data_IF_696444880506
#
_entry.id   IF_696444880506
#
_cell.length_a   1.000
_cell.length_b   1.000
_cell.length_c   1.000
_cell.angle_alpha   90.00
_cell.angle_beta   90.00
_cell.angle_gamma   90.00
#
_symmetry.space_group_name_H-M   'P 1'
#
loop_
_entity.id
_entity.type
_entity.pdbx_description
1 polymer ?
#
# COMPACT_ATOMS: atom_id res chain seq x y z
N UNK A 1 -13.08 38.53 6.01
CA UNK A 1 -12.31 37.29 5.31
C UNK A 1 -10.95 37.75 5.20
N UNK A 2 -10.11 36.94 5.81
CA UNK A 2 -8.58 37.04 5.70
C UNK A 2 -8.40 35.47 5.04
N UNK A 3 -7.97 35.12 3.97
CA UNK A 3 -6.66 34.41 3.65
C UNK A 3 -5.35 34.29 3.13
N UNK A 4 -4.72 33.03 3.85
CA UNK A 4 -3.20 32.84 4.38
C UNK A 4 -2.92 31.75 3.49
N UNK A 5 -2.55 31.98 2.37
CA UNK A 5 -1.73 30.93 1.51
C UNK A 5 -0.67 30.58 1.94
N UNK A 6 0.00 29.36 2.03
CA UNK A 6 1.02 28.90 2.53
C UNK A 6 1.75 27.99 1.64
N UNK A 7 3.09 28.43 0.95
CA UNK A 7 3.49 27.35 0.16
C UNK A 7 4.56 26.57 0.86
N UNK A 8 4.73 25.25 1.05
CA UNK A 8 5.57 24.31 2.32
C UNK A 8 6.22 23.83 1.67
N UNK A 9 8.23 23.90 2.00
CA UNK A 9 9.13 23.23 1.60
C UNK A 9 9.75 22.89 2.54
N UNK A 10 11.06 22.34 2.44
CA UNK A 10 11.71 21.96 3.52
C UNK A 10 12.50 22.94 4.15
N UNK A 11 12.10 22.46 5.39
CA UNK A 11 11.93 23.91 6.40
C UNK A 11 12.01 24.87 6.65
N UNK A 12 11.43 25.40 5.74
CA UNK A 12 10.43 26.46 5.79
C UNK A 12 9.65 26.96 4.77
N UNK A 13 8.60 27.75 4.67
CA UNK A 13 7.23 27.84 4.24
C UNK A 13 7.15 29.50 3.71
N UNK A 14 6.53 29.31 2.50
CA UNK A 14 6.63 31.24 2.21
C UNK A 14 5.02 31.20 2.38
N UNK A 15 4.78 32.44 3.14
CA UNK A 15 3.16 32.50 3.79
C UNK A 15 3.08 34.49 2.93
N UNK A 16 1.74 34.10 2.79
CA UNK A 16 1.10 35.29 2.07
C UNK A 16 -0.20 35.46 2.63
N UNK A 17 -0.59 36.45 3.19
CA UNK A 17 -2.18 36.96 3.91
C UNK A 17 -3.07 37.71 2.56
N UNK A 18 -4.14 37.64 2.46
CA UNK A 18 -4.73 38.54 1.65
C UNK A 18 -5.86 38.67 1.98
N UNK A 19 -6.94 39.53 1.58
CA UNK A 19 -8.24 39.97 1.77
C UNK A 19 -8.78 40.17 0.10
N UNK A 20 -10.53 40.04 0.21
CA UNK A 20 -11.52 40.18 -0.96
C UNK A 20 -10.65 41.53 -1.53
N UNK A 21 -10.87 41.43 -2.71
CA UNK A 21 -10.36 42.81 -3.48
C UNK A 21 -8.98 42.92 -3.86
N UNK A 22 -8.09 41.79 -4.18
CA UNK A 22 -6.32 41.89 -3.87
C UNK A 22 -5.64 42.65 -2.91
N UNK A 23 -6.27 42.87 -1.48
CA UNK A 23 -5.59 43.75 -0.98
C UNK A 23 -4.59 42.65 0.02
N UNK A 24 -3.04 43.38 -0.24
CA UNK A 24 -1.93 42.13 0.27
C UNK A 24 -1.68 42.80 2.26
N UNK A 25 -2.16 41.90 2.79
CA UNK A 25 -1.95 42.13 4.21
C UNK A 25 -0.76 42.07 4.69
N UNK A 26 0.11 40.88 4.11
CA UNK A 26 1.49 40.18 4.22
C UNK A 26 1.73 40.06 2.58
N UNK A 27 2.76 40.35 2.04
CA UNK A 27 3.38 40.15 0.99
C UNK A 27 4.10 38.55 1.51
N UNK A 28 4.55 37.92 0.28
CA UNK A 28 5.40 36.35 -0.03
C UNK A 28 6.41 36.63 1.21
N UNK A 29 6.79 36.16 2.44
CA UNK A 29 7.29 36.38 3.71
C UNK A 29 8.02 34.97 3.77
N UNK A 30 9.12 34.16 3.84
CA UNK A 30 9.94 33.15 4.05
C UNK A 30 9.47 32.80 5.99
N UNK A 31 8.97 32.28 6.45
CA UNK A 31 9.09 31.75 7.94
C UNK A 31 9.96 30.38 7.71
N UNK A 32 11.03 30.25 8.77
CA UNK A 32 11.60 28.57 9.10
C UNK A 32 10.22 28.11 9.70
N UNK A 33 10.82 26.94 9.44
CA UNK A 33 9.92 25.91 10.74
C UNK A 33 10.56 25.35 11.82
N UNK A 34 10.36 26.39 12.78
CA UNK A 34 10.73 26.12 14.28
C UNK A 34 9.53 26.55 14.58
N UNK A 35 9.63 26.76 15.88
CA UNK A 35 8.48 26.45 16.64
C UNK A 35 8.30 27.82 17.39
N UNK A 36 8.79 28.87 17.73
CA UNK A 36 9.02 29.92 17.51
C UNK A 36 8.45 30.84 16.68
N UNK A 37 9.04 30.73 15.05
CA UNK A 37 8.50 31.73 14.07
C UNK A 37 7.27 30.90 13.69
N UNK A 38 6.89 29.54 13.87
CA UNK A 38 5.61 29.36 13.73
C UNK A 38 4.15 29.96 14.63
N UNK A 39 5.01 29.96 15.92
CA UNK A 39 4.06 30.52 16.83
C UNK A 39 3.75 32.29 16.44
N UNK A 40 5.11 32.65 16.18
CA UNK A 40 5.21 34.24 15.76
C UNK A 40 3.52 34.38 14.40
N UNK A 41 3.54 33.83 13.69
CA UNK A 41 2.30 33.44 12.62
C UNK A 41 1.05 33.28 13.29
N UNK A 42 0.96 32.38 14.26
CA UNK A 42 -0.03 31.86 14.95
C UNK A 42 -0.67 33.53 15.53
N UNK A 43 0.26 34.32 16.18
CA UNK A 43 -0.14 35.43 16.95
C UNK A 43 -0.52 36.27 15.84
N UNK A 44 0.14 36.51 14.76
CA UNK A 44 -0.15 37.40 14.04
C UNK A 44 -1.37 36.81 12.96
N UNK A 45 -2.20 35.39 12.75
CA UNK A 45 -2.97 35.81 11.92
C UNK A 45 -4.11 35.37 12.97
N UNK A 46 -3.91 35.71 14.58
CA UNK A 46 -4.69 35.65 15.30
C UNK A 46 -5.27 36.97 15.54
N UNK A 47 -4.42 37.56 15.73
CA UNK A 47 -4.65 39.62 15.89
C UNK A 47 -5.16 39.86 14.61
N UNK A 48 -5.56 38.98 13.15
CA UNK A 48 -6.74 39.93 11.99
C UNK A 48 -7.94 39.42 12.17
N UNK A 49 -8.17 40.63 12.28
CA UNK A 49 -9.78 41.21 12.35
C UNK A 49 -10.49 40.47 11.12
N UNK A 50 -11.69 39.97 11.87
CA UNK A 50 -12.76 39.31 10.76
C UNK A 50 -11.81 37.60 11.13
N UNK A 51 -12.89 36.95 10.05
CA UNK A 51 -12.98 35.15 9.81
C UNK A 51 -11.26 34.52 9.26
N UNK A 52 -10.71 34.05 9.43
CA UNK A 52 -9.29 33.65 9.05
C UNK A 52 -9.42 32.25 8.53
N UNK A 53 -9.27 31.86 7.24
CA UNK A 53 -8.73 30.25 6.60
C UNK A 53 -7.38 30.68 6.13
N UNK A 54 -6.65 29.15 6.42
CA UNK A 54 -5.01 29.06 6.10
C UNK A 54 -5.39 27.93 5.05
N UNK A 55 -4.87 27.91 3.74
CA UNK A 55 -4.29 26.89 2.91
C UNK A 55 -3.32 27.01 2.77
N UNK A 56 -2.97 25.64 2.46
CA UNK A 56 -1.72 25.42 2.19
C UNK A 56 -1.91 23.52 0.99
N UNK A 57 -0.62 23.60 0.13
CA UNK A 57 -0.46 22.43 -0.24
C UNK A 57 -0.13 20.82 0.02
N UNK A 58 -0.74 20.57 0.27
CA UNK A 58 -0.52 19.27 0.51
C UNK A 58 0.59 17.73 0.13
N UNK A 59 1.85 18.51 -0.36
CA UNK A 59 2.98 18.11 -0.76
C UNK A 59 3.62 17.83 -0.13
N UNK A 60 4.10 16.57 -0.42
CA UNK A 60 5.18 15.35 0.59
C UNK A 60 4.79 15.83 2.49
N UNK A 61 5.58 15.45 3.24
CA UNK A 61 5.49 15.60 3.94
C UNK A 61 5.29 16.72 4.98
N UNK A 62 5.88 17.94 4.63
CA UNK A 62 6.94 18.78 5.21
C UNK A 62 5.30 19.76 5.67
N UNK A 63 4.40 20.02 5.33
CA UNK A 63 3.05 20.42 5.29
C UNK A 63 2.76 19.88 6.69
N UNK A 64 2.86 18.78 7.01
CA UNK A 64 1.91 17.84 7.97
C UNK A 64 2.43 18.83 9.35
N UNK A 65 3.64 19.14 10.07
CA UNK A 65 3.84 19.83 11.05
C UNK A 65 3.29 20.94 11.23
N UNK A 66 3.26 21.95 10.16
CA UNK A 66 3.09 22.88 10.00
C UNK A 66 1.18 23.12 10.15
N UNK A 67 0.68 22.03 9.50
CA UNK A 67 -1.42 22.20 9.80
C UNK A 67 -1.47 21.85 10.52
N UNK A 68 -0.53 20.85 11.45
CA UNK A 68 -1.05 20.53 12.79
C UNK A 68 -0.47 21.15 13.92
N UNK A 69 -0.05 22.31 13.81
CA UNK A 69 0.71 23.26 14.83
C UNK A 69 -0.15 24.48 14.86
N UNK A 70 -0.80 24.83 13.55
CA UNK A 70 -1.99 25.64 13.34
C UNK A 70 -3.67 25.11 13.69
N UNK A 71 -3.77 23.82 13.61
CA UNK A 71 -4.86 23.64 13.74
C UNK A 71 -5.15 23.23 14.96
N UNK A 72 -3.77 22.91 15.65
CA UNK A 72 -4.36 22.79 17.38
C UNK A 72 -4.24 24.46 18.30
N UNK A 73 -3.39 25.14 17.21
CA UNK A 73 -3.59 26.63 17.85
C UNK A 73 -5.18 27.22 17.34
N UNK A 74 -5.95 26.31 17.21
CA UNK A 74 -7.70 26.44 17.28
C UNK A 74 -8.14 27.75 15.57
N UNK A 75 -6.57 27.34 15.08
CA UNK A 75 -7.02 28.16 13.43
C UNK A 75 -7.67 27.19 12.60
N UNK A 76 -8.70 27.28 11.73
CA UNK A 76 -9.14 27.06 10.53
C UNK A 76 -8.23 26.63 9.46
N UNK A 77 -7.28 25.35 9.05
CA UNK A 77 -6.54 25.15 8.20
C UNK A 77 -7.40 24.11 7.02
N UNK A 78 -7.09 24.29 5.78
CA UNK A 78 -7.03 23.32 4.71
C UNK A 78 -6.27 22.46 4.07
N UNK A 79 -5.65 21.55 3.91
CA UNK A 79 -4.88 21.17 3.24
C UNK A 79 -5.37 20.88 1.76
N UNK A 80 -4.87 20.84 0.77
CA UNK A 80 -5.54 20.97 -0.39
C UNK A 80 -3.83 20.63 -1.75
N UNK A 81 -5.00 19.39 -2.52
CA UNK A 81 -4.20 19.00 -3.98
C UNK A 81 -3.79 19.58 -4.31
N UNK A 82 -1.95 19.76 -4.55
CA UNK A 82 -1.32 20.28 -5.91
C UNK A 82 -2.02 20.43 -7.24
N UNK A 83 -2.69 19.87 -7.60
CA UNK A 83 -3.56 20.15 -8.56
C UNK A 83 -4.34 20.68 -8.78
N UNK A 84 -5.38 20.54 -8.25
CA UNK A 84 -6.64 22.09 -7.75
C UNK A 84 -5.87 23.60 -7.31
N UNK A 85 -4.67 24.04 -7.08
CA UNK A 85 -4.00 24.90 -7.07
C UNK A 85 -3.17 25.64 -8.54
N UNK A 86 -2.83 24.58 -8.83
CA UNK A 86 -1.83 24.41 -10.28
C UNK A 86 -2.93 24.90 -11.26
N UNK A 87 -4.25 24.17 -11.17
CA UNK A 87 -5.15 24.37 -12.62
C UNK A 87 -6.20 26.13 -11.87
N UNK A 88 -6.14 25.80 -11.11
CA UNK A 88 -6.65 27.91 -10.63
C UNK A 88 -5.99 28.99 -11.24
N UNK A 89 -4.69 28.77 -11.46
CA UNK A 89 -3.87 29.88 -11.84
C UNK A 89 -3.11 29.58 -13.29
N UNK A 90 -3.84 29.21 -14.82
CA UNK A 90 -3.48 28.46 -15.64
C UNK A 90 -3.64 30.02 -16.52
N UNK A 91 -4.06 31.17 -16.37
CA UNK A 91 -4.36 31.92 -17.57
C UNK A 91 -2.80 32.52 -17.97
N UNK A 92 -1.87 31.98 -17.43
CA UNK A 92 -0.54 32.96 -17.71
C UNK A 92 0.68 32.03 -18.36
N UNK A 93 0.57 31.58 -19.71
CA UNK A 93 1.32 31.21 -20.82
C UNK A 93 2.91 30.33 -20.53
N UNK A 94 3.61 31.66 -19.39
CA UNK A 94 4.92 31.62 -19.27
C UNK A 94 5.17 32.77 -17.27
N UNK A 95 4.92 31.65 -16.20
CA UNK A 95 5.49 31.85 -15.59
C UNK A 95 6.49 31.41 -14.76
N UNK A 96 7.38 32.33 -14.24
CA UNK A 96 8.70 30.98 -13.56
C UNK A 96 8.22 30.58 -12.37
N UNK A 97 8.48 28.94 -11.94
CA UNK A 97 8.22 28.46 -10.82
C UNK A 97 9.38 28.92 -9.97
N UNK A 98 8.63 29.68 -8.88
CA UNK A 98 9.37 29.84 -7.89
C UNK A 98 8.03 30.18 -6.63
N UNK A 99 8.67 29.48 -5.41
CA UNK A 99 7.90 29.12 -3.77
C UNK A 99 6.59 30.42 -3.83
N UNK A 100 7.37 31.76 -3.95
CA UNK A 100 7.08 32.79 -3.84
C UNK A 100 6.30 33.27 -5.04
N UNK A 101 5.78 32.93 -6.18
CA UNK A 101 4.88 33.20 -7.15
C UNK A 101 3.41 31.62 -6.45
N UNK A 102 4.17 30.18 -6.36
CA UNK A 102 3.05 29.87 -5.97
C UNK A 102 2.48 29.88 -4.10
N UNK A 103 3.17 30.56 -3.64
CA UNK A 103 2.36 31.06 -2.25
C UNK A 103 1.07 32.31 -2.64
N UNK A 104 2.08 32.90 -3.51
CA UNK A 104 0.63 34.06 -4.35
C UNK A 104 -0.43 33.70 -5.17
N UNK A 105 -0.31 32.03 -5.30
CA UNK A 105 -1.76 31.44 -5.81
C UNK A 105 -2.39 30.94 -4.85
N UNK A 106 -1.92 30.07 -4.02
CA UNK A 106 -2.83 29.96 -2.90
C UNK A 106 -3.54 30.74 -2.34
N UNK A 107 -3.32 31.73 -1.64
CA UNK A 107 -4.08 32.88 -1.11
C UNK A 107 -5.17 33.30 -2.09
N UNK A 108 -5.23 33.90 -3.12
CA UNK A 108 -6.42 33.77 -4.11
C UNK A 108 -7.41 32.29 -4.25
N UNK A 109 -6.76 31.21 -4.35
CA UNK A 109 -7.11 30.05 -4.71
C UNK A 109 -8.51 30.21 -3.29
N UNK A 110 -7.81 30.51 -1.86
CA UNK A 110 -7.93 30.38 -0.54
C UNK A 110 -9.51 31.40 -0.85
N UNK A 111 -9.70 32.74 -1.48
CA UNK A 111 -10.55 33.33 -1.30
C UNK A 111 -11.61 32.94 -2.01
N UNK A 112 -11.18 32.15 -3.55
CA UNK A 112 -12.78 32.17 -4.13
C UNK A 112 -13.22 30.85 -3.97
N UNK A 113 -12.40 29.72 -3.39
CA UNK A 113 -12.60 28.62 -3.00
C UNK A 113 -12.95 28.05 -1.41
N UNK A 114 -13.31 29.67 -0.34
CA UNK A 114 -13.55 29.79 0.98
C UNK A 114 -15.13 28.47 1.36
N UNK A 115 -16.06 28.88 0.80
CA UNK A 115 -17.05 27.72 1.23
C UNK A 115 -16.70 26.36 0.90
N UNK A 116 -15.86 25.96 -0.05
CA UNK A 116 -15.58 24.47 -0.27
C UNK A 116 -14.08 23.95 0.69
N UNK A 117 -13.79 24.57 0.97
CA UNK A 117 -12.64 24.51 1.74
C UNK A 117 -12.89 23.41 2.55
N UNK A 118 -12.05 22.13 3.27
CA UNK A 118 -12.40 21.43 4.08
C UNK A 118 -11.32 20.99 5.07
N UNK A 119 -12.22 21.43 6.69
CA UNK A 119 -11.20 21.85 7.56
C UNK A 119 -10.34 20.36 7.70
N UNK A 120 -8.76 20.82 8.34
CA UNK A 120 -7.92 19.74 8.69
C UNK A 120 -8.15 18.98 9.87
N UNK A 121 -8.12 18.04 10.42
CA UNK A 121 -8.33 17.71 11.45
C UNK A 121 -8.11 16.40 11.89
N UNK A 122 -8.17 15.90 13.29
CA UNK A 122 -7.68 14.58 14.02
C UNK A 122 -7.67 13.33 13.04
N UNK A 123 -8.47 13.33 12.51
CA UNK A 123 -8.96 12.12 11.40
C UNK A 123 -7.65 12.16 10.13
N UNK A 124 -7.62 13.19 9.49
CA UNK A 124 -6.30 13.38 8.92
C UNK A 124 -5.10 13.23 8.99
N UNK A 125 -4.20 13.58 10.59
CA UNK A 125 -3.50 12.80 11.21
C UNK A 125 -3.41 11.64 11.07
N UNK A 126 -4.45 10.79 11.31
CA UNK A 126 -4.61 9.59 11.71
C UNK A 126 -4.22 8.33 10.49
N UNK A 127 -4.91 9.21 9.14
CA UNK A 127 -4.89 9.05 8.02
C UNK A 127 -3.18 9.18 7.49
N UNK A 128 -2.56 10.22 7.80
CA UNK A 128 -1.27 10.48 7.25
C UNK A 128 -0.19 9.85 8.17
N UNK A 129 -0.79 9.50 9.56
CA UNK A 129 0.02 8.31 9.90
C UNK A 129 0.19 6.89 9.47
N UNK A 130 -1.06 6.82 8.67
CA UNK A 130 -1.31 5.09 8.30
C UNK A 130 -0.96 5.31 6.90
N UNK A 131 -0.69 6.73 5.94
CA UNK A 131 -0.13 6.51 4.48
C UNK A 131 1.18 5.98 4.90
N UNK A 132 1.96 6.98 6.20
CA UNK A 132 3.68 6.99 6.45
C UNK A 132 3.87 5.10 6.97
N UNK A 133 3.20 4.55 7.72
CA UNK A 133 2.97 3.20 8.19
C UNK A 133 3.04 2.33 6.88
N UNK A 134 2.14 1.88 5.84
CA UNK A 134 2.04 1.58 4.39
C UNK A 134 3.09 1.74 3.87
N UNK A 135 3.91 3.13 3.64
CA UNK A 135 5.20 3.18 2.94
C UNK A 135 6.12 2.43 3.59
N UNK A 136 6.13 2.53 4.96
CA UNK A 136 7.47 1.83 5.91
C UNK A 136 7.11 0.13 5.69
N UNK A 137 5.65 -0.11 5.56
CA UNK A 137 5.51 -1.52 5.62
C UNK A 137 5.62 -2.50 3.82
N UNK A 138 5.22 -1.51 3.22
CA UNK A 138 5.92 -1.66 1.62
C UNK A 138 7.46 -1.86 1.39
N UNK A 139 7.96 -1.19 2.17
CA UNK A 139 9.92 -0.64 2.30
C UNK A 139 10.63 -2.12 2.80
N UNK A 140 9.69 -2.56 4.68
CA UNK A 140 10.01 -4.02 5.18
C UNK A 140 9.63 -5.13 4.00
N UNK A 141 8.55 -5.06 3.50
CA UNK A 141 8.16 -6.31 2.50
C UNK A 141 8.95 -6.34 1.45
N UNK A 142 9.84 -5.56 0.89
CA UNK A 142 10.34 -5.88 0.02
C UNK A 142 11.55 -6.10 0.52
N UNK A 143 12.00 -5.55 1.51
CA UNK A 143 13.65 -6.05 2.18
C UNK A 143 13.54 -7.79 2.79
N UNK A 144 12.15 -7.89 3.34
CA UNK A 144 12.11 -9.43 3.37
C UNK A 144 12.05 -10.53 2.54
N UNK A 145 11.29 -9.84 1.15
CA UNK A 145 11.71 -10.45 -0.13
C UNK A 145 13.15 -10.40 -0.62
N UNK A 146 14.35 -9.39 -0.37
CA UNK A 146 15.03 -9.76 -0.66
C UNK A 146 16.10 -10.23 0.32
N UNK A 147 15.81 -9.82 1.69
CA UNK A 147 16.04 -11.75 2.21
C UNK A 147 15.79 -12.82 2.10
N UNK A 148 15.18 -12.70 1.99
CA UNK A 148 14.52 -14.54 1.51
C UNK A 148 14.92 -14.89 0.56
N UNK A 149 15.06 -14.10 -0.78
CA UNK A 149 15.51 -14.38 -1.94
C UNK A 149 17.20 -14.90 -1.72
N UNK A 150 18.28 -13.86 -0.90
CA UNK A 150 19.07 -14.43 -0.65
C UNK A 150 19.59 -15.14 0.18
N UNK A 151 18.75 -15.83 0.95
CA UNK A 151 19.22 -17.36 1.96
C UNK A 151 18.72 -17.99 1.03
N UNK A 152 17.30 -18.42 -0.38
CA UNK A 152 17.75 -19.45 -1.09
C UNK A 152 18.73 -19.76 -2.04
N UNK A 153 19.44 -18.21 -2.57
CA UNK A 153 20.73 -18.44 -3.38
C UNK A 153 21.66 -19.24 -2.45
N UNK A 154 21.57 -18.86 -1.23
CA UNK A 154 22.77 -19.63 -0.45
C UNK A 154 22.62 -21.08 -0.17
N UNK A 155 21.50 -21.11 0.20
CA UNK A 155 21.15 -23.05 0.35
C UNK A 155 20.87 -23.60 -1.49
N UNK A 156 20.92 -23.40 -2.29
CA UNK A 156 21.25 -23.27 -3.36
C UNK A 156 22.65 -24.13 -3.52
N UNK A 157 23.59 -23.67 -2.84
CA UNK A 157 25.18 -24.06 -2.63
C UNK A 157 25.34 -24.70 -1.71
N UNK A 158 24.39 -24.63 -0.32
CA UNK A 158 24.38 -25.61 0.60
C UNK A 158 23.54 -26.65 0.56
N UNK A 159 22.11 -26.39 0.47
CA UNK A 159 21.29 -27.50 0.80
C UNK A 159 20.08 -27.26 -0.27
N UNK A 160 20.49 -27.92 -1.98
CA UNK A 160 19.37 -27.19 -2.42
C UNK A 160 18.14 -27.77 -1.95
N UNK A 161 17.29 -26.84 -2.50
CA UNK A 161 15.73 -27.27 -2.13
C UNK A 161 14.74 -27.37 -0.88
N UNK A 162 15.97 -27.43 -0.23
CA UNK A 162 15.70 -27.35 1.81
C UNK A 162 14.55 -26.19 1.73
N UNK A 163 14.41 -24.78 1.10
CA UNK A 163 13.32 -24.21 1.27
C UNK A 163 11.72 -24.95 0.81
N UNK A 164 11.26 -25.89 -0.05
CA UNK A 164 11.00 -26.29 -0.76
C UNK A 164 9.81 -27.82 0.45
N UNK A 165 10.71 -27.71 1.34
CA UNK A 165 10.27 -28.88 2.63
C UNK A 165 8.90 -28.91 2.67
N UNK A 166 8.61 -27.82 3.27
CA UNK A 166 6.98 -26.91 4.13
C UNK A 166 6.30 -25.76 3.59
N UNK A 167 5.24 -26.44 2.93
CA UNK A 167 4.41 -25.56 2.61
C UNK A 167 3.54 -24.99 3.69
N UNK A 168 4.00 -24.86 5.02
CA UNK A 168 3.39 -24.18 5.98
C UNK A 168 3.04 -22.35 5.96
N UNK A 169 2.43 -22.08 6.53
CA UNK A 169 2.21 -20.63 6.47
C UNK A 169 3.07 -20.00 7.30
N UNK A 170 3.21 -18.54 7.45
CA UNK A 170 4.26 -18.36 8.98
C UNK A 170 3.34 -18.03 9.79
N UNK A 171 4.03 -18.10 10.58
CA UNK A 171 3.07 -18.10 12.38
C UNK A 171 2.82 -16.65 12.45
N UNK A 172 1.97 -16.01 13.41
CA UNK A 172 2.21 -14.75 14.11
C UNK A 172 2.96 -13.71 13.41
N UNK A 173 3.98 -14.24 14.52
CA UNK A 173 5.67 -13.32 14.48
C UNK A 173 5.92 -13.32 13.10
N UNK A 174 5.73 -14.18 12.20
CA UNK A 174 6.26 -13.97 11.05
C UNK A 174 7.36 -15.35 10.89
N UNK A 175 7.72 -16.23 11.64
CA UNK A 175 8.59 -17.00 11.74
C UNK A 175 8.10 -18.52 10.19
N UNK A 176 8.74 -18.83 10.08
CA UNK A 176 8.44 -19.89 9.15
C UNK A 176 9.26 -20.98 8.95
N UNK A 177 8.43 -22.31 9.50
CA UNK A 177 9.18 -23.46 9.57
C UNK A 177 10.28 -24.03 8.61
N UNK A 178 10.31 -23.67 7.62
CA UNK A 178 11.28 -24.40 6.75
C UNK A 178 12.70 -22.92 6.76
N UNK A 179 12.44 -22.02 7.30
CA UNK A 179 13.48 -21.05 7.93
C UNK A 179 14.21 -21.66 8.97
N UNK A 180 13.31 -22.14 10.12
CA UNK A 180 13.89 -22.86 11.57
C UNK A 180 14.40 -23.53 11.43
N UNK A 181 14.02 -24.33 10.28
CA UNK A 181 14.87 -25.66 9.46
C UNK A 181 15.73 -25.91 9.02
N UNK A 182 16.54 -24.63 8.58
CA UNK A 182 17.62 -24.83 7.84
C UNK A 182 18.95 -23.91 8.59
N UNK A 183 18.13 -23.03 9.60
CA UNK A 183 18.87 -22.48 10.80
C UNK A 183 19.70 -23.72 11.19
N UNK A 184 18.80 -24.69 11.54
CA UNK A 184 19.54 -26.41 12.39
C UNK A 184 20.28 -26.99 11.17
N UNK A 185 19.72 -27.47 10.40
CA UNK A 185 20.39 -27.99 8.93
C UNK A 185 20.45 -27.29 7.86
N UNK A 186 21.71 -26.38 8.11
CA UNK A 186 22.00 -25.32 7.08
C UNK A 186 23.12 -26.37 6.12
N UNK A 187 23.21 -27.53 6.22
CA UNK A 187 24.07 -28.27 5.07
C UNK A 187 23.21 -29.60 4.68
N UNK A 188 23.58 -30.22 3.46
CA UNK A 188 22.51 -31.22 2.89
C UNK A 188 23.75 -32.29 4.07
N UNK A 189 25.10 -32.00 4.46
CA UNK A 189 25.25 -33.35 5.28
C UNK A 189 25.13 -32.81 6.89
N UNK A 190 24.68 -31.98 7.26
CA UNK A 190 23.63 -32.21 8.68
C UNK A 190 22.41 -33.22 8.73
N UNK A 191 22.01 -33.70 7.30
CA UNK A 191 21.46 -34.95 6.82
C UNK A 191 21.66 -35.89 6.55
N UNK A 192 22.30 -36.26 5.45
CA UNK A 192 22.93 -37.42 5.08
C UNK A 192 24.01 -38.12 6.11
N UNK A 193 25.03 -37.47 6.45
CA UNK A 193 25.80 -37.97 7.42
C UNK A 193 25.44 -38.72 8.50
N UNK A 194 23.98 -39.03 9.04
CA UNK A 194 23.25 -39.51 10.01
C UNK A 194 22.43 -40.62 9.20
N UNK A 195 22.37 -42.20 9.86
CA UNK A 195 21.31 -43.00 9.22
C UNK A 195 20.15 -42.20 9.45
N UNK A 196 19.08 -42.87 8.39
CA UNK A 196 17.77 -42.75 8.63
C UNK A 196 17.11 -42.72 10.11
N UNK A 197 17.49 -43.84 11.06
CA UNK A 197 16.57 -43.51 12.52
C UNK A 197 17.46 -42.07 13.06
N UNK A 198 18.73 -42.53 12.98
CA UNK A 198 19.53 -40.84 14.05
C UNK A 198 19.04 -39.77 13.41
N UNK A 199 18.43 -39.59 12.29
CA UNK A 199 18.45 -38.20 12.04
C UNK A 199 16.78 -38.46 12.14
N UNK A 200 15.55 -39.26 11.82
CA UNK A 200 13.97 -39.30 12.14
C UNK A 200 14.46 -38.94 14.03
N UNK A 201 15.27 -39.77 15.22
CA UNK A 201 15.31 -39.44 16.34
C UNK A 201 15.50 -37.71 16.29
N UNK A 202 16.80 -37.49 15.76
CA UNK A 202 17.19 -35.50 15.26
C UNK A 202 16.04 -34.77 15.19
N UNK A 203 15.52 -34.96 13.71
CA UNK A 203 13.87 -34.59 13.60
C UNK A 203 12.54 -34.39 14.54
N UNK A 204 12.87 -35.16 15.42
CA UNK A 204 11.33 -35.53 16.29
C UNK A 204 11.58 -34.29 17.18
N UNK A 205 13.43 -34.47 17.95
CA UNK A 205 13.72 -33.68 18.72
C UNK A 205 13.41 -31.94 18.27
N UNK A 206 13.81 -31.83 17.39
CA UNK A 206 13.70 -30.78 16.74
C UNK A 206 12.67 -30.34 16.29
N UNK A 207 11.74 -30.56 16.25
CA UNK A 207 9.96 -30.68 15.72
C UNK A 207 9.49 -30.22 17.30
N UNK A 208 9.85 -30.88 18.45
CA UNK A 208 9.20 -31.03 19.71
C UNK A 208 9.92 -29.54 20.50
N UNK A 209 11.65 -29.35 20.37
CA UNK A 209 11.51 -28.07 21.11
C UNK A 209 11.12 -26.78 20.20
N UNK A 210 10.48 -26.80 18.70
CA UNK A 210 9.95 -26.00 17.88
C UNK A 210 8.64 -26.12 18.34
N UNK A 211 7.78 -26.26 18.85
CA UNK A 211 6.61 -26.65 18.58
C UNK A 211 5.94 -26.86 16.99
N UNK A 212 6.36 -27.50 16.76
CA UNK A 212 6.10 -28.22 15.16
C UNK A 212 5.50 -29.72 15.26
N UNK A 213 4.23 -30.22 14.53
CA UNK A 213 4.30 -31.08 14.49
C UNK A 213 4.81 -32.28 14.06
N UNK A 214 5.53 -32.85 14.48
CA UNK A 214 6.42 -34.61 13.66
C UNK A 214 5.49 -35.09 12.64
N UNK A 215 6.26 -35.89 12.16
CA UNK A 215 6.04 -36.44 10.81
C UNK A 215 7.40 -37.57 10.40
N UNK A 216 6.81 -39.25 10.45
CA UNK A 216 8.14 -39.95 10.18
C UNK A 216 8.34 -40.14 8.59
N UNK A 217 7.21 -39.95 8.09
CA UNK A 217 6.86 -39.71 6.50
C UNK A 217 7.60 -38.67 5.92
N UNK A 218 7.85 -37.40 6.57
CA UNK A 218 8.17 -36.34 6.04
C UNK A 218 9.77 -36.14 6.48
N UNK A 219 9.74 -36.97 7.63
CA UNK A 219 11.06 -37.11 7.97
C UNK A 219 12.08 -38.02 6.72
N UNK A 220 11.12 -39.44 6.43
CA UNK A 220 12.18 -40.20 5.58
C UNK A 220 12.02 -39.44 4.60
N UNK A 221 11.18 -38.75 3.48
CA UNK A 221 11.17 -38.14 2.55
C UNK A 221 12.36 -36.86 2.05
N UNK A 222 12.37 -36.06 3.53
CA UNK A 222 13.32 -35.11 4.09
C UNK A 222 14.97 -35.73 3.41
N UNK A 223 14.86 -37.23 4.32
CA UNK A 223 16.46 -37.65 4.32
C UNK A 223 16.37 -38.45 3.07
N UNK A 224 15.79 -39.25 1.94
CA UNK A 224 15.69 -39.68 0.96
C UNK A 224 15.68 -38.41 -0.73
N UNK A 225 15.53 -37.19 -0.37
CA UNK A 225 15.60 -36.31 -1.45
C UNK A 225 17.22 -35.35 -0.85
N UNK A 226 17.96 -35.48 0.44
CA UNK A 226 19.14 -35.17 0.87
C UNK A 226 20.09 -36.21 0.36
N UNK A 227 20.25 -37.94 0.29
CA UNK A 227 20.69 -38.64 -0.60
C UNK A 227 21.68 -38.36 -1.32
N UNK A 228 21.03 -38.09 -2.73
CA UNK A 228 22.11 -37.52 -3.81
C UNK A 228 22.13 -36.11 -4.09
N UNK A 229 22.10 -35.24 -3.27
CA UNK A 229 21.92 -33.58 -3.47
C UNK A 229 23.76 -33.27 -3.56
N UNK A 230 24.17 -32.94 -4.15
CA UNK A 230 25.27 -32.05 -3.90
C UNK A 230 25.59 -30.79 -3.84
N UNK A 231 26.59 -30.36 -2.77
CA UNK A 231 26.66 -29.12 -2.53
C UNK A 231 27.96 -28.44 -2.72
N UNK A 232 28.17 -27.03 -3.33
CA UNK A 232 29.17 -26.46 -3.50
C UNK A 232 29.81 -26.00 -2.48
N UNK A 233 30.12 -25.64 -1.61
CA UNK A 233 30.78 -25.14 -0.47
C UNK A 233 30.64 -25.92 0.84
N UNK A 234 31.59 -26.11 1.17
CA UNK A 234 31.78 -27.17 2.66
C UNK A 234 31.43 -27.06 3.32
N UNK A 235 30.93 -28.20 3.97
CA UNK A 235 30.16 -28.09 5.67
C UNK A 235 31.32 -27.22 6.76
N UNK A 236 31.79 -26.13 6.82
CA UNK A 236 32.57 -25.88 7.96
C UNK A 236 31.92 -24.68 8.41
N UNK A 237 32.66 -23.41 9.52
CA UNK A 237 31.74 -22.72 10.10
C UNK A 237 31.50 -21.25 9.53
N UNK A 238 32.29 -21.15 8.75
CA UNK A 238 32.41 -20.06 7.30
C UNK A 238 30.94 -20.31 7.05
N UNK A 239 30.56 -21.20 5.91
CA UNK A 239 29.55 -21.46 5.77
C UNK A 239 28.02 -21.57 6.58
N UNK A 240 28.28 -22.27 7.35
CA UNK A 240 27.53 -22.23 8.92
C UNK A 240 27.03 -20.40 9.55
N UNK A 241 27.91 -20.02 9.72
CA UNK A 241 27.99 -18.10 10.15
C UNK A 241 26.88 -17.40 8.97
N UNK A 242 27.32 -17.69 7.66
CA UNK A 242 26.95 -17.45 6.53
C UNK A 242 24.95 -17.46 6.69
N UNK A 243 24.63 -18.93 6.48
CA UNK A 243 23.40 -19.05 6.41
C UNK A 243 22.82 -18.90 7.66
N UNK A 244 23.14 -18.94 8.84
CA UNK A 244 22.90 -18.43 10.05
C UNK A 244 22.66 -16.61 10.25
N UNK A 245 23.79 -15.99 9.57
CA UNK A 245 23.24 -14.48 9.85
C UNK A 245 22.14 -14.28 8.73
N UNK A 246 21.91 -15.08 7.46
CA UNK A 246 21.00 -15.03 6.50
C UNK A 246 19.48 -15.03 7.19
N UNK A 247 19.38 -16.42 7.90
CA UNK A 247 18.13 -16.61 8.71
C UNK A 247 17.99 -15.33 9.46
N UNK A 248 18.87 -15.02 10.27
CA UNK A 248 18.57 -13.77 11.37
C UNK A 248 18.18 -12.36 10.80
N UNK A 249 18.59 -12.34 10.08
CA UNK A 249 18.63 -11.34 9.14
C UNK A 249 16.75 -11.21 8.50
N UNK A 250 16.38 -12.21 7.55
CA UNK A 250 15.10 -12.61 7.02
C UNK A 250 14.17 -12.64 8.77
N UNK A 251 14.06 -13.63 10.12
CA UNK A 251 13.42 -13.53 10.92
C UNK A 251 13.34 -11.82 11.65
N UNK A 252 14.41 -11.35 11.30
CA UNK A 252 14.50 -10.12 11.81
C UNK A 252 13.36 -8.75 11.10
N UNK A 253 13.82 -9.37 9.73
CA UNK A 253 12.48 -8.31 8.75
C UNK A 253 11.05 -9.06 8.15
N UNK A 254 10.53 -10.42 9.07
CA UNK A 254 9.97 -10.94 8.90
C UNK A 254 9.52 -10.39 10.53
N UNK A 255 9.38 -10.18 11.60
CA UNK A 255 8.70 -9.68 12.59
C UNK A 255 8.35 -8.13 12.47
N UNK A 256 9.46 -7.20 11.72
CA UNK A 256 9.28 -6.21 11.85
C UNK A 256 7.76 -6.24 10.53
N UNK A 257 7.95 -6.55 9.84
CA UNK A 257 6.95 -6.64 8.65
C UNK A 257 4.84 -6.65 9.76
N UNK A 258 5.44 -8.15 10.59
CA UNK A 258 3.98 -8.40 11.14
C UNK A 258 4.36 -7.10 12.30
N UNK A 259 5.12 -6.77 13.09
CA UNK A 259 4.72 -5.84 13.99
C UNK A 259 3.73 -4.65 13.75
N UNK A 260 4.55 -3.82 12.30
CA UNK A 260 4.22 -2.95 11.76
C UNK A 260 3.00 -3.30 11.40
N UNK A 261 2.56 -4.41 10.52
CA UNK A 261 0.74 -4.67 10.19
C UNK A 261 -0.12 -4.65 11.63
N UNK A 262 0.35 -5.13 12.71
CA UNK A 262 -0.64 -5.32 13.65
C UNK A 262 -0.95 -3.28 14.09
N UNK A 263 0.45 -3.07 14.12
CA UNK A 263 0.13 -1.24 14.56
C UNK A 263 -1.00 -1.12 13.42
N UNK A 264 -0.32 -0.72 12.22
CA UNK A 264 -1.68 -0.53 10.78
C UNK A 264 -2.86 -0.58 11.55
N UNK A 265 -3.26 -1.94 11.63
CA UNK A 265 -4.62 -2.61 11.99
C UNK A 265 -4.79 -1.45 13.45
N UNK A 266 -4.30 -1.64 14.63
CA UNK A 266 -4.85 -0.83 15.18
C UNK A 266 -5.05 0.65 14.82
N UNK A 267 -4.54 1.27 14.60
CA UNK A 267 -4.44 2.33 13.63
C UNK A 267 -5.62 3.01 13.09
N UNK A 268 -5.49 2.03 11.98
CA UNK A 268 -6.93 1.76 10.86
C UNK A 268 -8.26 1.45 11.51
N UNK A 269 -8.38 0.48 12.73
CA UNK A 269 -9.83 0.34 13.35
C UNK A 269 -10.38 1.84 14.02
N UNK A 270 -9.53 2.63 13.99
CA UNK A 270 -10.07 4.03 14.39
C UNK A 270 -10.48 4.93 13.72
N UNK A 271 -10.36 4.85 12.17
CA UNK A 271 -11.11 5.08 11.44
C UNK A 271 -12.81 5.06 11.04
N UNK A 272 -13.87 5.58 10.80
CA UNK A 272 -14.99 4.78 10.77
C UNK A 272 -15.35 3.85 9.47
N UNK A 273 -14.72 4.04 8.50
CA UNK A 273 -14.85 3.64 6.93
C UNK A 273 -13.97 2.14 7.36
N UNK A 274 -13.19 1.73 8.21
CA UNK A 274 -12.16 0.80 8.24
C UNK A 274 -13.25 -0.52 8.63
N UNK A 275 -14.35 -1.06 9.08
CA UNK A 275 -15.34 -1.92 9.43
C UNK A 275 -15.87 -1.99 8.33
N UNK A 276 -16.37 -1.20 7.34
CA UNK A 276 -16.99 -1.47 6.13
C UNK A 276 -15.72 -2.07 4.92
N UNK A 277 -14.74 -2.00 5.36
CA UNK A 277 -13.50 -2.56 4.35
C UNK A 277 -13.27 -4.02 4.62
N UNK A 278 -13.35 -4.14 6.13
CA UNK A 278 -13.23 -5.58 6.45
C UNK A 278 -14.25 -6.26 6.32
N UNK A 279 -15.24 -5.63 6.32
CA UNK A 279 -16.38 -6.78 5.68
C UNK A 279 -16.39 -7.33 4.32
N UNK A 280 -15.56 -6.46 3.60
CA UNK A 280 -15.78 -7.04 2.12
C UNK A 280 -14.96 -8.52 2.00
N UNK A 281 -15.53 -9.30 1.38
CA UNK A 281 -15.13 -11.02 1.30
C UNK A 281 -13.54 -11.23 0.47
N UNK A 282 -12.53 -11.84 1.36
CA UNK A 282 -11.63 -11.96 0.65
C UNK A 282 -10.35 -10.92 1.71
N UNK A 283 -10.92 -9.93 2.60
CA UNK A 283 -10.43 -8.74 2.99
C UNK A 283 -10.49 -9.10 4.35
N UNK A 284 -9.05 -9.49 4.82
CA UNK A 284 -8.33 -9.64 6.07
C UNK A 284 -7.08 -8.41 7.00
N UNK A 285 -6.86 -8.59 8.19
CA UNK A 285 -6.28 -8.04 8.56
C UNK A 285 -4.46 -7.57 7.82
N UNK A 286 -4.27 -8.94 6.99
CA UNK A 286 -2.70 -8.54 6.16
C UNK A 286 -3.15 -7.52 4.69
N UNK A 287 -4.81 -7.11 4.58
CA UNK A 287 -4.63 -6.89 3.55
C UNK A 287 -5.48 -5.26 3.38
N UNK A 288 -6.40 -5.12 5.08
CA UNK A 288 -7.04 -4.52 5.16
C UNK A 288 -6.89 -2.46 4.90
N UNK A 289 -5.77 -2.61 6.17
CA UNK A 289 -5.05 -1.46 6.08
C UNK A 289 -4.29 -0.61 4.74
N UNK A 290 -3.86 -1.46 4.01
CA UNK A 290 -3.32 -1.13 2.41
C UNK A 290 -4.21 -1.04 1.17
N UNK A 291 -5.17 -1.97 1.61
CA UNK A 291 -6.66 -1.63 0.48
C UNK A 291 -6.92 -0.17 0.93
N UNK A 292 -7.69 -0.18 1.94
CA UNK A 292 -8.33 1.37 3.12
C UNK A 292 -7.35 2.22 2.10
N UNK A 293 -6.11 2.62 2.61
CA UNK A 293 -5.28 3.69 2.15
C UNK A 293 -5.44 3.62 0.19
N UNK A 294 -5.25 2.88 -0.52
CA UNK A 294 -5.49 2.80 -2.01
C UNK A 294 -7.18 3.36 -2.25
N UNK A 295 -7.52 2.97 -1.97
CA UNK A 295 -9.24 3.44 -1.83
C UNK A 295 -9.66 4.63 -1.85
N UNK A 296 -8.94 5.58 -0.27
CA UNK A 296 -8.53 6.73 -0.33
C UNK A 296 -8.22 7.88 -1.18
N UNK A 297 -7.30 7.17 -2.01
CA UNK A 297 -5.99 7.98 -2.98
C UNK A 297 -6.93 8.18 -4.24
N UNK A 298 -7.71 7.57 -4.43
CA UNK A 298 -8.53 7.25 -5.74
C UNK A 298 -9.24 8.61 -5.89
N UNK A 299 -9.40 9.45 -7.35
CA UNK A 299 -9.66 10.44 -7.56
C UNK A 299 -11.47 10.10 -7.71
N UNK A 300 -12.02 10.41 -7.24
CA UNK A 300 -14.01 10.35 -6.82
C UNK A 300 -14.17 11.05 -8.48
N UNK A 301 -14.04 10.79 -9.64
CA UNK A 301 -14.36 11.52 -10.61
C UNK A 301 -15.76 12.21 -10.88
N UNK A 302 -15.98 13.55 -10.10
CA UNK A 302 -16.81 14.11 -10.48
C UNK A 302 -18.04 14.28 -11.53
N UNK A 303 -18.24 12.93 -11.90
CA UNK A 303 -19.52 13.02 -12.83
C UNK A 303 -20.50 12.64 -12.38
N UNK A 304 -21.24 13.32 -11.76
CA UNK A 304 -22.77 13.66 -11.50
C UNK A 304 -23.87 12.20 -12.25
N UNK A 305 -23.62 11.40 -11.39
CA UNK A 305 -24.70 10.32 -11.46
C UNK A 305 -25.37 10.92 -10.12
N UNK A 306 -26.63 10.81 -10.10
CA UNK A 306 -27.51 10.33 -8.71
C UNK A 306 -28.08 9.67 -8.98
N UNK A 307 -27.11 8.73 -8.04
CA UNK A 307 -27.95 7.27 -7.37
C UNK A 307 -27.54 7.35 -6.25
N UNK A 308 -28.66 6.86 -5.18
CA UNK A 308 -28.68 6.55 -3.53
C UNK A 308 -27.46 5.61 -3.96
N UNK A 309 -26.02 4.97 -4.06
CA UNK A 309 -25.36 4.19 -4.13
C UNK A 309 -24.80 4.09 -2.36
N UNK A 310 -24.53 2.86 -1.82
CA UNK A 310 -24.28 2.51 -0.50
C UNK A 310 -22.93 2.96 -0.74
N UNK A 311 -21.80 3.01 0.66
CA UNK A 311 -20.60 3.00 0.57
C UNK A 311 -20.14 1.68 0.06
N UNK A 312 -20.23 0.74 -0.17
CA UNK A 312 -19.70 -0.51 -0.38
C UNK A 312 -19.55 -0.18 -1.87
N UNK A 313 -21.09 0.12 -2.57
CA UNK A 313 -21.17 0.18 -4.31
C UNK A 313 -20.11 1.05 -5.05
N UNK A 314 -19.88 2.39 -4.08
CA UNK A 314 -18.74 3.78 -4.04
C UNK A 314 -17.38 3.11 -4.27
N UNK A 315 -16.94 2.11 -3.47
CA UNK A 315 -15.71 1.37 -2.97
C UNK A 315 -15.59 0.13 -3.95
N UNK A 316 -16.69 -0.56 -4.12
CA UNK A 316 -16.49 -1.43 -5.17
C UNK A 316 -16.29 -1.06 -6.85
N UNK A 317 -17.02 0.33 -6.89
CA UNK A 317 -16.71 1.15 -8.02
C UNK A 317 -14.94 1.66 -8.38
N UNK A 318 -14.99 2.49 -7.31
CA UNK A 318 -13.45 3.05 -7.19
C UNK A 318 -12.39 1.68 -7.61
N UNK A 319 -12.32 0.77 -6.77
CA UNK A 319 -11.64 -0.45 -7.09
C UNK A 319 -11.47 -1.09 -8.75
N UNK A 320 -12.37 -0.99 -9.09
CA UNK A 320 -13.46 -1.97 -10.38
C UNK A 320 -12.11 -0.83 -11.62
N UNK A 321 -12.45 0.74 -11.46
CA UNK A 321 -11.90 1.43 -12.44
C UNK A 321 -10.31 1.98 -12.30
N UNK A 322 -9.62 1.72 -10.68
CA UNK A 322 -8.44 1.71 -10.45
C UNK A 322 -7.53 0.23 -11.36
N UNK A 323 -7.93 -1.02 -11.49
CA UNK A 323 -7.66 -2.15 -11.57
C UNK A 323 -7.69 -2.06 -13.35
N UNK A 324 -9.03 -0.93 -14.06
CA UNK A 324 -8.68 -1.07 -15.26
C UNK A 324 -7.43 -0.02 -15.66
N UNK A 325 -7.52 1.38 -15.16
CA UNK A 325 -6.32 2.01 -15.09
C UNK A 325 -4.84 1.91 -15.39
N UNK A 326 -4.80 0.82 -14.35
CA UNK A 326 -3.42 0.45 -13.78
C UNK A 326 -2.87 -0.84 -14.71
N UNK A 327 -3.87 -1.08 -15.58
CA UNK A 327 -3.59 -2.60 -17.42
C UNK A 327 -2.99 -1.75 -18.01
N UNK A 328 -2.34 -0.73 -18.07
CA UNK A 328 -1.56 -0.30 -19.42
C UNK A 328 -0.17 -0.35 -19.49
N UNK A 329 0.50 -0.92 -18.21
CA UNK A 329 1.27 -1.99 -18.31
C UNK A 329 1.87 -3.33 -17.45
N UNK A 330 1.65 -4.32 -18.41
CA UNK A 330 1.35 -5.05 -17.38
C UNK A 330 2.60 -5.85 -16.63
N UNK A 331 3.77 -5.77 -17.19
CA UNK A 331 4.78 -5.67 -16.78
C UNK A 331 5.21 -5.29 -15.29
N UNK A 332 4.64 -4.46 -14.75
CA UNK A 332 4.77 -4.00 -13.38
C UNK A 332 4.50 -4.47 -11.98
N UNK A 333 3.11 -5.31 -12.30
CA UNK A 333 2.22 -5.89 -11.00
C UNK A 333 1.49 -7.20 -10.95
N UNK A 334 2.68 -8.48 -11.86
CA UNK A 334 1.74 -9.94 -11.52
C UNK A 334 1.00 -10.25 -10.20
N UNK A 335 1.19 -9.67 -9.23
CA UNK A 335 0.45 -10.30 -8.14
C UNK A 335 -0.89 -9.73 -7.44
N UNK A 336 -1.44 -9.01 -8.01
CA UNK A 336 -2.91 -8.02 -8.09
C UNK A 336 -4.04 -8.99 -8.41
N UNK A 337 -3.72 -9.95 -9.21
CA UNK A 337 -4.63 -10.42 -10.38
C UNK A 337 -5.41 -11.68 -9.54
N UNK A 338 -5.12 -11.96 -8.47
CA UNK A 338 -5.68 -13.06 -7.89
C UNK A 338 -6.35 -12.63 -6.40
N UNK A 339 -6.91 -11.86 -6.28
CA UNK A 339 -8.18 -11.71 -5.26
C UNK A 339 -9.54 -12.24 -6.04
N UNK A 340 -10.13 -12.87 -5.49
CA UNK A 340 -11.73 -13.96 -5.61
C UNK A 340 -12.55 -12.89 -4.97
N UNK A 341 -13.63 -11.91 -5.83
CA UNK A 341 -14.16 -10.78 -4.68
C UNK A 341 -15.55 -11.94 -5.07
N UNK A 342 -15.90 -12.84 -3.75
CA UNK A 342 -17.52 -12.92 -3.82
C UNK A 342 -18.44 -12.07 -3.79
N UNK A 343 -18.81 -11.59 -4.66
CA UNK A 343 -20.24 -10.41 -4.42
C UNK A 343 -21.46 -11.36 -3.80
N UNK A 344 -22.21 -11.15 -3.10
CA UNK A 344 -23.55 -11.66 -2.69
C UNK A 344 -24.62 -11.32 -3.94
N UNK A 345 -25.12 -12.46 -4.34
CA UNK A 345 -26.24 -12.72 -5.18
C UNK A 345 -27.76 -11.84 -5.11
N UNK A 346 -27.71 -10.67 -3.91
CA UNK A 346 -28.63 -10.05 -4.06
C UNK A 346 -28.71 -8.85 -4.51
N UNK A 347 -27.32 -8.12 -5.07
CA UNK A 347 -27.48 -6.90 -5.56
C UNK A 347 -27.39 -6.80 -6.93
N UNK A 348 -28.68 -6.83 -8.06
CA UNK A 348 -28.67 -6.86 -9.03
C UNK A 348 -28.38 -5.99 -10.24
N UNK A 349 -28.23 -4.57 -9.11
CA UNK A 349 -27.33 -3.26 -9.49
C UNK A 349 -26.16 -3.19 -9.73
N UNK A 350 -25.02 -4.12 -9.10
CA UNK A 350 -23.85 -4.44 -8.84
C UNK A 350 -23.56 -5.08 -10.03
N UNK A 351 -24.23 -6.19 -10.53
CA UNK A 351 -24.29 -7.44 -11.31
C UNK A 351 -24.01 -7.02 -12.66
N UNK A 352 -25.17 -5.57 -13.05
CA UNK A 352 -25.46 -5.11 -14.05
C UNK A 352 -24.50 -4.19 -14.75
N UNK A 353 -23.60 -3.08 -13.34
CA UNK A 353 -22.23 -2.51 -13.56
C UNK A 353 -21.31 -3.06 -14.01
N UNK A 354 -21.01 -4.89 -13.37
CA UNK A 354 -20.13 -5.27 -13.72
C UNK A 354 -19.88 -5.69 -15.41
N UNK A 355 -21.41 -5.95 -15.55
CA UNK A 355 -21.91 -6.10 -16.91
C UNK A 355 -21.22 -5.00 -17.76
N UNK A 356 -21.75 -3.90 -17.40
CA UNK A 356 -21.26 -2.47 -18.61
C UNK A 356 -20.00 -2.27 -18.61
N UNK A 357 -19.05 -2.16 -17.27
CA UNK A 357 -17.90 -1.83 -17.10
C UNK A 357 -17.13 -3.05 -18.20
N UNK A 358 -17.60 -4.33 -18.02
CA UNK A 358 -16.92 -5.46 -18.92
C UNK A 358 -17.22 -5.21 -20.29
N UNK A 359 -18.18 -4.42 -20.68
CA UNK A 359 -18.07 -3.70 -22.30
C UNK A 359 -17.71 -2.96 -22.32
N UNK A 360 -17.37 -2.24 -21.65
CA UNK A 360 -16.17 -0.90 -22.09
C UNK A 360 -15.12 -0.80 -21.90
N UNK A 361 -14.24 -2.17 -20.79
CA UNK A 361 -12.71 -2.81 -21.16
C UNK A 361 -12.97 -3.33 -22.40
N UNK A 362 -13.96 -4.19 -22.78
CA UNK A 362 -13.61 -4.71 -24.24
C UNK A 362 -13.48 -3.60 -25.43
N UNK A 363 -14.57 -2.43 -25.43
CA UNK A 363 -13.81 -1.64 -26.43
C UNK A 363 -13.04 -0.31 -26.13
N UNK A 364 -12.57 -0.31 -25.62
CA UNK A 364 -11.00 0.56 -24.64
C UNK A 364 -10.21 -0.53 -25.23
N UNK A 365 -9.89 -1.84 -25.07
CA UNK A 365 -8.80 -2.13 -25.69
C UNK A 365 -8.70 -2.80 -27.23
N UNK A 366 -9.27 -2.00 -28.30
CA UNK A 366 -9.15 -2.56 -29.74
C UNK A 366 -9.15 -0.79 -30.24
N UNK A 367 -7.60 -0.89 -30.31
CA UNK A 367 -7.48 0.29 -31.46
C UNK A 367 -6.01 -0.18 -32.43
N UNK A 368 -7.22 -0.59 -33.27
CA UNK A 368 -6.47 -0.62 -35.29
C UNK A 368 -5.54 -1.79 -35.51
N UNK A 369 -6.03 -2.55 -35.53
CA UNK A 369 -5.50 -3.76 -36.39
C UNK A 369 -6.29 -4.27 -37.85
N UNK A 370 -5.83 -4.13 -38.95
CA UNK A 370 -6.54 -4.36 -40.37
C UNK A 370 -6.45 -5.75 -40.05
N UNK A 371 -7.95 -5.46 -40.81
CA UNK A 371 -8.61 -6.94 -41.21
C UNK A 371 -7.73 -8.11 -41.96
N UNK A 372 -7.26 -9.09 -41.39
CA UNK A 372 -6.71 -10.22 -41.96
C UNK A 372 -5.84 -10.92 -41.44
N UNK A 373 -6.35 -11.78 -40.59
CA UNK A 373 -6.18 -13.21 -40.09
C UNK A 373 -7.08 -14.02 -39.46
N UNK A 374 -6.56 -15.44 -39.67
CA UNK A 374 -7.85 -16.71 -39.16
C UNK A 374 -8.21 -16.36 -38.01
N UNK A 375 -9.57 -17.02 -37.54
CA UNK A 375 -10.16 -17.28 -36.49
C UNK A 375 -9.20 -18.21 -35.33
N UNK A 376 -8.16 -18.98 -35.93
CA UNK A 376 -7.43 -19.23 -34.84
C UNK A 376 -6.43 -18.63 -34.08
N UNK A 377 -5.48 -17.68 -34.68
CA UNK A 377 -5.27 -16.61 -33.82
C UNK A 377 -5.37 -15.95 -33.11
N UNK A 378 -7.03 -15.34 -33.36
CA UNK A 378 -7.39 -14.50 -32.67
C UNK A 378 -7.91 -15.03 -31.26
N UNK A 379 -7.73 -16.40 -31.31
CA UNK A 379 -7.78 -17.46 -29.82
C UNK A 379 -6.83 -17.32 -28.73
N UNK A 380 -4.99 -16.86 -29.65
CA UNK A 380 -4.07 -17.17 -28.78
C UNK A 380 -3.53 -15.71 -28.19
N UNK A 381 -3.92 -14.32 -28.91
CA UNK A 381 -4.04 -13.34 -28.42
C UNK A 381 -4.90 -13.02 -26.91
N UNK A 382 -5.74 -13.25 -26.86
CA UNK A 382 -6.78 -13.28 -25.86
C UNK A 382 -6.73 -13.74 -24.88
N UNK A 383 -6.03 -14.56 -24.56
CA UNK A 383 -5.45 -15.51 -23.39
C UNK A 383 -5.05 -14.85 -22.07
N UNK A 384 -4.33 -13.75 -22.39
CA UNK A 384 -4.34 -12.71 -21.32
C UNK A 384 -4.98 -11.36 -21.11
N UNK A 385 -6.15 -11.38 -21.38
CA UNK A 385 -7.71 -10.54 -21.20
C UNK A 385 -8.63 -11.86 -20.25
N UNK A 386 -8.72 -12.81 -20.55
CA UNK A 386 -9.12 -13.75 -20.58
C UNK A 386 -9.08 -14.31 -18.79
N UNK A 387 -8.07 -14.52 -18.36
CA UNK A 387 -7.19 -14.45 -17.03
C UNK A 387 -8.05 -13.83 -16.05
N UNK A 388 -8.28 -12.07 -16.52
CA UNK A 388 -9.21 -11.25 -15.36
C UNK A 388 -10.77 -11.70 -15.65
N UNK A 389 -11.27 -12.35 -16.89
CA UNK A 389 -12.62 -12.67 -16.68
C UNK A 389 -13.07 -14.07 -15.93
N UNK A 390 -12.35 -14.99 -15.50
CA UNK A 390 -12.60 -16.50 -15.25
C UNK A 390 -12.36 -15.79 -14.09
N UNK A 391 -12.03 -15.01 -13.09
CA UNK A 391 -12.61 -14.85 -11.90
C UNK A 391 -13.90 -14.17 -11.21
N UNK A 392 -14.89 -13.60 -12.20
CA UNK A 392 -16.22 -14.16 -11.82
C UNK A 392 -17.28 -15.14 -12.13
N UNK A 393 -17.26 -16.11 -11.66
CA UNK A 393 -18.02 -16.90 -11.36
C UNK A 393 -18.94 -17.15 -10.79
N UNK A 394 -20.03 -16.38 -10.98
CA UNK A 394 -21.45 -16.40 -10.04
C UNK A 394 -21.56 -18.25 -10.09
N UNK A 395 -21.79 -18.44 -8.53
CA UNK A 395 -22.59 -19.81 -8.50
C UNK A 395 -23.40 -19.64 -8.60
N UNK A 396 -24.29 -20.19 -9.01
CA UNK A 396 -25.91 -20.69 -9.01
C UNK A 396 -26.42 -20.64 -7.65
N UNK A 397 -27.46 -20.29 -6.86
CA UNK A 397 -27.96 -20.50 -5.15
C UNK A 397 -28.54 -21.81 -4.64
N UNK A 398 -27.05 -22.39 -3.68
CA UNK A 398 -27.40 -23.46 -3.48
C UNK A 398 -28.70 -23.45 -3.12
N UNK A 399 -29.72 -24.24 -3.24
CA UNK A 399 -31.02 -24.56 -2.32
C UNK A 399 -30.68 -24.90 -1.37
N UNK A 400 -31.23 -24.36 -0.18
CA UNK A 400 -30.99 -25.13 1.44
C UNK A 400 -32.83 -25.73 1.43
N UNK A 401 -32.77 -27.11 1.92
CA UNK A 401 -34.01 -27.54 2.26
C UNK A 401 -33.40 -27.80 3.67
#
# INVERSE_FOLDING_TARGET
MNAVGIDVSKGKSTVTIRRPGDVVLMPPCDIPHTQSAINALIEQIKSLDGETKVCMEHTGRYYEPVANWLSDAGIFVSAVNPILIRDFGDDSLRAPKTDKADSKKIAPYTLDRWAKLKQYGSMDKTRNQLKTMNRQFGFYMDQKTAMKNNLISLLDQTYPGANDFFDSPARSDGSQKWVDFVYTYWHVDCVRSKSLQAFTEHYQKWCKRNGYHFSASKAEKIYQSSSDLIAVFPKDDSTKALIRQAVTMLNTASQAVESLRLKMNQTAATLPEYPVVMAMNGVGPSLGPSLWLRLETLPVSHTEVRLPLSPVSILVRTFLSSLCQKNKDPRKHPRLVKLPIRLSTQDTEINSYCKNVLVSCRNSCTPGIPQRTSAKEKFLSNRKCYTALCLFRVLPPYNVK
#
